data_IF_650401807410
#
_entry.id   IF_650401807410
#
_cell.length_a   1.000
_cell.length_b   1.000
_cell.length_c   1.000
_cell.angle_alpha   90.00
_cell.angle_beta   90.00
_cell.angle_gamma   90.00
#
_symmetry.space_group_name_H-M   'P 1'
#
loop_
_entity.id
_entity.type
_entity.pdbx_description
1 polymer ?
#
# COMPACT_ATOMS: atom_id res chain seq x y z
N UNK A 1 70.00 10.66 25.66
CA UNK A 1 68.97 9.47 25.73
C UNK A 1 68.47 8.52 23.98
N UNK A 2 69.02 7.53 24.21
CA UNK A 2 68.07 6.52 23.13
C UNK A 2 66.77 5.97 23.43
N UNK A 3 66.10 6.53 22.24
CA UNK A 3 64.60 6.05 22.63
C UNK A 3 64.86 4.43 22.16
N UNK A 4 64.26 3.72 22.85
CA UNK A 4 64.59 2.05 22.59
C UNK A 4 63.66 2.12 21.31
N UNK A 5 63.36 1.56 20.07
CA UNK A 5 62.61 1.48 19.31
C UNK A 5 62.06 -0.16 19.35
N UNK A 6 60.98 -0.29 20.23
CA UNK A 6 60.37 -1.82 20.31
C UNK A 6 59.97 -1.54 18.61
N UNK A 7 60.95 -2.93 17.61
CA UNK A 7 60.02 -3.16 16.96
C UNK A 7 58.68 -4.07 17.19
N UNK A 8 57.59 -4.18 16.35
CA UNK A 8 56.61 -4.54 16.25
C UNK A 8 57.00 -6.13 16.46
N UNK A 9 56.66 -7.26 17.30
CA UNK A 9 57.56 -8.30 17.50
C UNK A 9 55.56 -9.21 15.88
N UNK A 10 56.08 -10.46 15.42
CA UNK A 10 55.73 -10.79 14.40
C UNK A 10 54.48 -11.21 14.92
N UNK A 11 54.69 -12.21 16.08
CA UNK A 11 53.09 -12.95 16.58
C UNK A 11 51.93 -11.52 17.14
N UNK A 12 52.63 -10.43 17.33
CA UNK A 12 51.61 -8.87 17.89
C UNK A 12 50.77 -8.26 16.14
N UNK A 13 51.89 -8.61 15.29
CA UNK A 13 51.19 -8.07 13.78
C UNK A 13 50.41 -9.37 13.93
N UNK A 14 50.34 -10.70 13.89
CA UNK A 14 49.56 -11.46 13.57
C UNK A 14 48.43 -11.44 14.16
N UNK A 15 48.70 -11.37 15.53
CA UNK A 15 47.02 -11.02 17.00
C UNK A 15 46.81 -9.69 16.28
N UNK A 16 47.12 -8.69 16.20
CA UNK A 16 46.44 -7.18 15.52
C UNK A 16 45.72 -7.41 14.24
N UNK A 17 46.17 -8.13 13.07
CA UNK A 17 45.86 -8.27 12.11
C UNK A 17 44.26 -9.86 12.37
N UNK A 18 44.28 -10.37 13.09
CA UNK A 18 43.40 -11.26 13.51
C UNK A 18 42.75 -10.57 14.25
N UNK A 19 43.12 -10.13 15.28
CA UNK A 19 41.38 -9.15 16.16
C UNK A 19 40.95 -7.80 15.31
N UNK A 20 41.89 -7.27 14.46
CA UNK A 20 41.32 -6.38 13.57
C UNK A 20 40.15 -6.93 12.63
N UNK A 21 41.01 -7.93 12.38
CA UNK A 21 39.40 -8.79 11.08
C UNK A 21 38.66 -9.08 11.49
N UNK A 22 38.15 -9.45 12.93
CA UNK A 22 37.24 -9.54 13.67
C UNK A 22 36.39 -8.60 14.25
N UNK A 23 36.91 -7.61 14.70
CA UNK A 23 36.27 -6.17 14.92
C UNK A 23 36.08 -5.68 13.69
N UNK A 24 36.19 -5.91 12.57
CA UNK A 24 35.93 -5.37 10.84
C UNK A 24 34.58 -6.08 10.63
N UNK A 25 35.02 -7.64 10.52
CA UNK A 25 33.60 -8.72 11.09
C UNK A 25 32.59 -8.33 11.14
N UNK A 26 32.55 -7.76 12.48
CA UNK A 26 31.39 -7.39 13.35
C UNK A 26 31.09 -5.84 13.28
N UNK A 27 31.62 -5.59 13.06
CA UNK A 27 30.75 -3.89 12.39
C UNK A 27 30.37 -4.20 11.24
N UNK A 28 31.24 -4.94 10.37
CA UNK A 28 30.29 -4.86 8.99
C UNK A 28 28.73 -5.69 9.10
N UNK A 29 28.97 -6.72 9.68
CA UNK A 29 27.66 -7.54 9.47
C UNK A 29 26.56 -6.39 10.40
N UNK A 30 26.57 -5.76 12.01
CA UNK A 30 25.56 -4.19 12.37
C UNK A 30 25.89 -3.74 10.88
N UNK A 31 26.41 -3.34 10.15
CA UNK A 31 26.21 -2.20 9.19
C UNK A 31 25.50 -3.18 8.20
N UNK A 32 25.80 -4.22 7.48
CA UNK A 32 24.68 -5.42 6.78
C UNK A 32 23.25 -4.97 7.45
N UNK A 33 23.14 -5.51 8.96
CA UNK A 33 22.10 -5.80 9.29
C UNK A 33 20.96 -4.42 9.42
N UNK A 34 21.36 -3.23 9.83
CA UNK A 34 20.79 -2.04 10.07
C UNK A 34 20.33 -1.20 8.45
N UNK A 35 21.13 -1.57 7.29
CA UNK A 35 20.83 -1.07 5.88
C UNK A 35 19.79 -2.00 5.40
N UNK A 36 19.94 -3.61 6.21
CA UNK A 36 18.92 -4.39 5.64
C UNK A 36 17.32 -3.88 5.99
N UNK A 37 17.80 -3.77 7.32
CA UNK A 37 16.24 -3.56 8.28
C UNK A 37 15.74 -2.42 8.07
N UNK A 38 16.28 -1.18 7.33
CA UNK A 38 15.93 -0.13 7.14
C UNK A 38 15.45 0.11 5.73
N UNK A 39 16.18 -1.02 4.85
CA UNK A 39 15.44 -0.98 3.67
C UNK A 39 14.24 -1.65 3.62
N UNK A 40 14.18 -2.94 4.64
CA UNK A 40 12.82 -3.32 4.80
C UNK A 40 11.59 -2.42 5.51
N UNK A 41 12.04 -1.47 6.36
CA UNK A 41 11.33 -0.83 7.08
C UNK A 41 10.48 0.47 6.03
N UNK A 42 11.26 0.79 5.23
CA UNK A 42 11.46 2.18 3.99
C UNK A 42 10.43 0.92 3.63
N UNK A 43 10.38 0.16 2.48
CA UNK A 43 9.59 -0.66 1.66
C UNK A 43 8.22 -0.72 2.79
N UNK A 44 7.92 -1.10 3.88
CA UNK A 44 6.50 -1.85 4.73
C UNK A 44 6.13 0.01 4.92
N UNK A 45 6.79 1.25 4.87
CA UNK A 45 5.96 2.28 5.14
C UNK A 45 5.21 2.61 4.01
N UNK A 46 6.17 2.32 3.10
CA UNK A 46 5.90 3.02 1.60
C UNK A 46 4.18 2.08 1.11
N UNK A 47 4.64 1.12 1.35
CA UNK A 47 3.17 -0.02 1.29
C UNK A 47 2.06 0.41 1.91
N UNK A 48 2.36 1.15 3.29
CA UNK A 48 1.08 1.43 4.42
C UNK A 48 0.63 2.66 3.81
N UNK A 49 1.66 3.76 3.56
CA UNK A 49 1.57 5.33 3.08
C UNK A 49 0.19 5.08 1.50
N UNK A 50 0.78 3.83 0.96
CA UNK A 50 0.02 4.06 -0.53
C UNK A 50 -1.45 3.09 -0.09
N UNK A 51 -1.81 2.27 0.95
CA UNK A 51 -2.78 1.72 1.07
C UNK A 51 -3.57 2.76 1.95
N UNK A 52 -3.17 3.70 2.49
CA UNK A 52 -3.52 4.71 3.32
C UNK A 52 -4.18 5.58 2.15
N UNK A 53 -3.23 5.94 1.27
CA UNK A 53 -4.55 7.05 0.18
C UNK A 53 -5.02 6.58 -0.83
N UNK A 54 -4.94 5.53 -0.88
CA UNK A 54 -5.79 4.68 -1.77
C UNK A 54 -7.09 4.56 -0.89
N UNK A 55 -7.83 4.03 -0.11
CA UNK A 55 -8.53 4.15 1.54
C UNK A 55 -9.10 5.20 1.15
N UNK A 56 -7.68 6.57 1.49
CA UNK A 56 -8.95 7.92 1.16
C UNK A 56 -9.49 8.02 0.27
N UNK A 57 -8.89 7.86 -0.90
CA UNK A 57 -9.69 8.44 -2.16
C UNK A 57 -10.72 7.50 -2.61
N UNK A 58 -10.57 6.11 -1.99
CA UNK A 58 -12.22 5.36 -2.04
C UNK A 58 -13.25 6.04 -1.16
N UNK A 59 -12.50 6.43 0.46
CA UNK A 59 -13.56 7.24 0.99
C UNK A 59 -14.23 8.55 0.60
N UNK A 60 -12.69 9.06 -0.04
CA UNK A 60 -13.74 11.02 -0.15
C UNK A 60 -14.12 10.25 -1.44
N UNK A 61 -14.12 9.50 -2.43
CA UNK A 61 -15.10 9.50 -3.77
C UNK A 61 -16.26 8.96 -2.98
N UNK A 62 -16.12 7.75 -2.57
CA UNK A 62 -17.77 7.68 -2.21
C UNK A 62 -18.67 8.55 -1.54
N UNK A 63 -18.43 9.33 -0.41
CA UNK A 63 -18.83 10.14 0.68
C UNK A 63 -19.17 11.38 -0.72
N UNK A 64 -18.27 12.22 -1.40
CA UNK A 64 -18.74 12.90 -2.53
C UNK A 64 -19.90 12.93 -3.19
N UNK A 65 -20.16 11.34 -3.50
CA UNK A 65 -21.20 10.93 -4.03
C UNK A 65 -22.26 10.44 -3.53
N UNK A 66 -21.96 10.23 -2.44
CA UNK A 66 -23.16 9.57 -1.32
C UNK A 66 -24.08 10.87 -1.07
N UNK A 67 -23.61 12.23 -1.49
CA UNK A 67 -24.30 13.03 -0.78
C UNK A 67 -25.88 13.06 -1.79
N UNK A 68 -26.32 12.90 -3.09
CA UNK A 68 -27.27 12.99 -3.60
C UNK A 68 -28.21 11.43 -3.23
N UNK A 69 -27.74 10.65 -2.51
CA UNK A 69 -28.44 9.37 -2.08
C UNK A 69 -28.77 8.51 -2.83
N UNK A 70 -28.21 8.00 -4.30
CA UNK A 70 -28.27 7.43 -5.45
C UNK A 70 -27.69 6.40 -4.94
N UNK A 71 -27.97 5.44 -5.69
CA UNK A 71 -27.77 3.86 -5.54
C UNK A 71 -26.50 3.56 -6.25
N UNK A 72 -25.31 2.38 -5.57
CA UNK A 72 -24.41 2.18 -6.35
C UNK A 72 -24.90 0.65 -6.57
N UNK A 73 -23.47 0.68 -7.89
CA UNK A 73 -23.55 -0.69 -8.52
C UNK A 73 -22.66 -1.11 -8.25
N UNK A 74 -22.24 -2.54 -7.98
CA UNK A 74 -21.39 -3.05 -7.47
C UNK A 74 -20.94 -4.31 -8.70
N UNK A 75 -19.93 -4.04 -9.15
CA UNK A 75 -19.75 -5.11 -10.46
C UNK A 75 -17.79 -5.40 -10.16
N UNK A 76 -18.10 -6.22 -9.33
CA UNK A 76 -16.29 -7.05 -8.84
C UNK A 76 -15.28 -5.66 -8.64
N UNK A 77 -15.06 -5.43 -9.28
CA UNK A 77 -13.44 -4.26 -9.26
C UNK A 77 -13.96 -2.84 -9.79
N UNK A 78 -15.31 -2.65 -9.83
CA UNK A 78 -15.91 -1.47 -10.75
C UNK A 78 -16.94 -0.72 -9.80
N UNK A 79 -16.95 0.02 -9.30
CA UNK A 79 -18.09 1.06 -8.70
C UNK A 79 -18.98 1.82 -9.65
N UNK A 80 -20.28 1.58 -9.75
CA UNK A 80 -21.12 3.09 -10.26
C UNK A 80 -21.74 3.26 -9.62
N UNK A 81 -22.39 4.93 -9.95
CA UNK A 81 -23.86 5.08 -9.78
C UNK A 81 -25.23 4.93 -10.56
N UNK A 82 -25.92 4.24 -10.14
CA UNK A 82 -27.19 4.30 -10.83
C UNK A 82 -27.76 5.84 -11.13
N UNK A 83 -27.87 6.34 -12.03
CA UNK A 83 -28.28 7.51 -12.35
C UNK A 83 -29.31 7.69 -13.22
N UNK A 84 -30.64 8.42 -13.92
CA UNK A 84 -31.32 8.60 -14.22
C UNK A 84 -31.82 7.93 -15.48
N UNK A 85 -30.43 8.22 -16.06
CA UNK A 85 -30.41 7.89 -17.94
C UNK A 85 -29.27 6.90 -17.90
N UNK A 86 -28.12 7.02 -16.96
CA UNK A 86 -26.46 6.77 -17.67
C UNK A 86 -25.93 6.13 -16.05
N UNK A 87 -25.63 5.55 -16.12
CA UNK A 87 -24.55 4.61 -15.16
C UNK A 87 -23.20 5.06 -15.34
N UNK A 88 -22.63 5.96 -14.32
CA UNK A 88 -21.18 6.15 -14.77
C UNK A 88 -20.38 5.85 -13.56
N UNK A 89 -19.00 5.29 -13.81
CA UNK A 89 -18.04 4.81 -12.98
C UNK A 89 -17.86 5.76 -12.09
N UNK A 90 -17.60 5.38 -10.87
CA UNK A 90 -16.93 6.57 -10.20
C UNK A 90 -15.30 5.90 -9.72
N UNK A 91 -15.39 4.60 -9.45
CA UNK A 91 -14.30 3.66 -9.01
C UNK A 91 -13.50 2.44 -9.75
N UNK A 92 -12.61 2.21 -10.68
CA UNK A 92 -12.50 1.36 -11.32
C UNK A 92 -11.03 0.90 -11.03
N UNK A 93 -10.59 -0.38 -10.82
CA UNK A 93 -9.44 -0.87 -10.61
C UNK A 93 -8.78 -1.84 -11.71
N UNK A 94 -7.45 -1.37 -12.25
CA UNK A 94 -7.65 -2.48 -12.99
C UNK A 94 -5.90 -2.84 -12.62
N UNK A 95 -5.93 -4.48 -12.35
CA UNK A 95 -5.49 -5.36 -11.64
C UNK A 95 -3.83 -5.17 -12.21
N UNK A 96 -4.08 -5.59 -13.39
CA UNK A 96 -3.16 -6.04 -14.64
C UNK A 96 -2.31 -4.83 -14.60
N UNK A 97 -2.54 -3.78 -15.02
CA UNK A 97 -2.11 -1.97 -15.08
C UNK A 97 -1.49 -1.37 -13.81
N UNK A 98 -2.47 -1.61 -12.75
CA UNK A 98 -2.05 -1.61 -11.59
C UNK A 98 -2.94 0.01 -11.34
N UNK A 99 -3.63 0.50 -12.03
CA UNK A 99 -4.23 1.99 -12.30
C UNK A 99 -5.69 1.98 -11.06
N UNK A 100 -5.87 2.52 -10.76
CA UNK A 100 -7.12 2.92 -9.91
C UNK A 100 -7.62 4.44 -10.89
N UNK A 101 -8.84 4.24 -11.18
CA UNK A 101 -9.09 5.16 -11.83
C UNK A 101 -10.58 5.62 -10.97
N UNK A 102 -10.76 7.09 -11.22
CA UNK A 102 -11.55 7.75 -9.61
C UNK A 102 -12.38 8.71 -10.03
N UNK A 103 -13.57 9.20 -9.64
CA UNK A 103 -14.22 10.42 -10.25
C UNK A 103 -15.10 10.93 -8.85
N UNK A 104 -14.75 11.92 -8.39
CA UNK A 104 -14.99 12.54 -7.35
C UNK A 104 -16.53 13.59 -7.92
N UNK A 105 -17.55 13.66 -7.72
CA UNK A 105 -18.20 14.01 -7.61
C UNK A 105 -18.00 15.67 -8.19
N UNK A 106 -18.59 16.12 -9.42
CA UNK A 106 -18.28 17.45 -9.90
C UNK A 106 -16.86 17.90 -10.93
N UNK A 107 -15.62 16.76 -10.33
CA UNK A 107 -14.75 16.42 -11.35
C UNK A 107 -14.40 16.05 -12.38
N UNK A 108 -13.77 16.38 -13.01
CA UNK A 108 -13.02 15.09 -13.65
C UNK A 108 -12.47 14.01 -13.30
N UNK A 109 -12.68 12.86 -13.90
CA UNK A 109 -11.66 11.38 -14.20
C UNK A 109 -10.42 11.41 -13.74
N UNK A 110 -10.12 10.95 -12.76
CA UNK A 110 -8.09 11.12 -12.04
C UNK A 110 -8.10 9.19 -12.21
N UNK A 111 -6.84 9.11 -12.40
CA UNK A 111 -5.96 8.39 -12.50
C UNK A 111 -4.38 7.76 -11.41
N UNK A 112 -4.84 6.97 -10.59
CA UNK A 112 -3.69 7.02 -9.57
C UNK A 112 -2.42 5.24 -10.35
N UNK A 113 -1.66 5.49 -10.49
CA UNK A 113 -0.53 4.48 -10.90
C UNK A 113 -0.33 4.09 -9.42
N UNK A 114 -0.54 2.36 -9.21
CA UNK A 114 -0.64 1.63 -7.67
C UNK A 114 0.90 0.80 -8.09
N UNK A 115 1.82 1.22 -7.12
CA UNK A 115 3.16 -0.08 -6.80
C UNK A 115 3.14 -1.00 -6.18
N UNK A 116 2.45 -0.94 -5.18
CA UNK A 116 2.46 -1.78 -3.79
C UNK A 116 1.15 -2.58 -3.72
N UNK A 117 -0.31 -2.25 -4.43
CA UNK A 117 -1.08 -2.80 -4.50
C UNK A 117 -1.57 -3.82 -5.24
N UNK A 118 -1.94 -5.54 -4.92
CA UNK A 118 -2.85 -6.38 -5.59
C UNK A 118 -3.83 -6.65 -6.04
N UNK A 119 -4.58 -6.37 -4.93
CA UNK A 119 -5.60 -6.25 -5.27
C UNK A 119 -6.89 -4.92 -4.78
N UNK A 120 -8.27 -4.49 -5.34
CA UNK A 120 -9.32 -4.16 -4.46
C UNK A 120 -10.74 -4.58 -4.71
N UNK A 121 -11.47 -5.21 -3.62
CA UNK A 121 -11.98 -5.75 -3.78
C UNK A 121 -13.73 -5.12 -3.29
N UNK A 122 -14.69 -5.10 -3.75
CA UNK A 122 -15.39 -4.21 -3.01
C UNK A 122 -16.86 -5.28 -2.95
N UNK A 123 -17.64 -4.92 -1.91
CA UNK A 123 -18.40 -6.10 -1.17
C UNK A 123 -19.41 -5.27 -0.66
N UNK A 124 -20.72 -5.62 -1.02
CA UNK A 124 -21.98 -5.25 -0.37
C UNK A 124 -22.13 -6.10 1.18
N UNK A 125 -22.65 -5.48 2.35
CA UNK A 125 -22.92 -6.02 3.10
C UNK A 125 -24.39 -5.64 3.20
N UNK A 126 -25.10 -6.50 3.34
CA UNK A 126 -26.37 -5.78 3.85
C UNK A 126 -27.23 -4.54 3.22
N UNK A 127 -26.82 -4.47 2.06
CA UNK A 127 -27.53 -3.46 0.52
C UNK A 127 -27.22 -2.11 1.31
N UNK A 128 -26.72 -1.50 2.19
CA UNK A 128 -26.37 -0.55 2.07
C UNK A 128 -24.75 0.05 2.60
N UNK A 129 -24.07 -1.13 3.23
CA UNK A 129 -22.62 -1.52 3.91
C UNK A 129 -21.70 -1.49 2.57
N UNK A 130 -21.06 -0.76 2.27
CA UNK A 130 -19.43 -1.14 1.26
C UNK A 130 -18.36 -1.87 2.24
N UNK A 131 -17.98 -2.80 1.80
CA UNK A 131 -17.03 -3.33 2.87
C UNK A 131 -16.04 -3.36 1.21
N UNK A 132 -14.98 -2.51 1.52
CA UNK A 132 -13.85 -2.68 0.51
C UNK A 132 -12.13 -3.11 1.48
N UNK A 133 -11.66 -4.17 0.44
CA UNK A 133 -10.52 -4.89 0.84
C UNK A 133 -9.62 -4.35 -0.26
N UNK A 134 -8.42 -4.00 0.96
CA UNK A 134 -7.21 -3.89 -0.05
C UNK A 134 -6.40 -4.58 0.18
N UNK A 135 -5.77 -5.37 -1.02
CA UNK A 135 -4.24 -5.94 -0.35
C UNK A 135 -3.10 -5.62 -0.81
N UNK A 136 -2.29 -5.60 -0.35
CA UNK A 136 -0.99 -5.84 -0.99
C UNK A 136 -0.11 -6.51 -1.40
N UNK A 137 0.95 -6.10 -2.41
CA UNK A 137 1.86 -7.68 -2.78
C UNK A 137 2.61 -8.56 -2.00
N UNK A 138 2.30 -8.27 -0.49
CA UNK A 138 3.43 -9.07 0.49
C UNK A 138 1.97 -9.86 1.24
N UNK A 139 0.47 -9.87 0.68
CA UNK A 139 -0.88 -9.86 1.16
C UNK A 139 -1.42 -9.37 2.05
N UNK A 140 -0.77 -8.51 2.60
CA UNK A 140 -1.58 -7.64 3.82
C UNK A 140 -2.52 -7.23 3.09
N UNK A 141 -3.48 -7.35 4.11
CA UNK A 141 -4.78 -6.56 3.53
C UNK A 141 -5.52 -5.52 4.47
N UNK A 142 -5.99 -5.06 4.47
CA UNK A 142 -6.71 -3.48 4.95
C UNK A 142 -8.28 -3.50 4.55
N UNK A 143 -9.15 -4.10 5.56
CA UNK A 143 -10.68 -3.88 5.49
C UNK A 143 -10.94 -2.94 6.16
N UNK A 144 -11.99 -2.03 5.31
CA UNK A 144 -12.96 -0.92 5.83
C UNK A 144 -14.60 -0.71 5.24
N UNK A 145 -15.41 -0.10 6.24
CA UNK A 145 -16.59 0.06 5.73
C UNK A 145 -17.26 1.34 5.52
N UNK A 146 -17.37 1.45 4.47
CA UNK A 146 -18.56 2.79 4.47
C UNK A 146 -20.53 2.47 4.06
N UNK A 147 -20.84 3.16 5.17
CA UNK A 147 -22.06 3.64 4.76
C UNK A 147 -22.74 4.37 3.36
N UNK A 148 -23.45 3.51 2.73
CA UNK A 148 -24.48 4.19 1.53
C UNK A 148 -25.59 4.39 1.48
N UNK A 149 -25.63 6.13 1.28
CA UNK A 149 -27.77 6.55 1.64
C UNK A 149 -28.54 5.91 0.74
N UNK A 150 -28.23 5.72 -0.98
CA UNK A 150 -28.93 4.84 -1.72
C UNK A 150 -29.25 3.81 -1.87
N UNK A 151 -28.11 3.07 -0.95
CA UNK A 151 -28.20 1.41 -1.43
C UNK A 151 -27.21 0.99 -1.91
N UNK A 152 -27.01 -0.27 -2.00
CA UNK A 152 -26.28 -0.61 -3.27
C UNK A 152 -26.73 -2.36 -3.23
N UNK A 153 -27.04 -2.74 -5.03
CA UNK A 153 -26.91 -2.79 -5.93
C UNK A 153 -25.91 -3.85 -6.44
N UNK A 154 -26.11 -5.51 -6.87
CA UNK A 154 -25.27 -6.29 -7.20
C UNK A 154 -25.86 -6.38 -8.28
N UNK A 155 -24.95 -6.20 -9.80
CA UNK A 155 -25.68 -6.85 -11.14
C UNK A 155 -26.05 -8.30 -11.35
N UNK A 156 -25.70 -8.94 -10.44
CA UNK A 156 -25.71 -10.43 -10.46
C UNK A 156 -26.78 -10.65 -9.73
N UNK A 157 -27.68 -9.67 -8.74
CA UNK A 157 -28.91 -9.83 -8.38
C UNK A 157 -30.25 -9.91 -9.84
N UNK A 158 -29.81 -9.34 -10.38
CA UNK A 158 -31.04 -9.05 -11.63
C UNK A 158 -30.98 -10.03 -13.07
N UNK A 159 -30.70 -11.61 -12.92
CA UNK A 159 -30.47 -11.90 -13.56
C UNK A 159 -31.70 -13.52 -12.76
#
# INVERSE_FOLDING_TARGET
MKKDAHGLTLVEVIVTMAVSSLFFALASIVVVSLLTNYRTSEKANNMNQEIILVSKIITDTIDSNNIDGKELLLNDSVISYSGSDVSYNIISFDGSLKILSYKIFGKDSNTLELNYISSIEFLSLNGNLLQVKITNIEEKTKNFALNIVGGISNEEDNT
#
